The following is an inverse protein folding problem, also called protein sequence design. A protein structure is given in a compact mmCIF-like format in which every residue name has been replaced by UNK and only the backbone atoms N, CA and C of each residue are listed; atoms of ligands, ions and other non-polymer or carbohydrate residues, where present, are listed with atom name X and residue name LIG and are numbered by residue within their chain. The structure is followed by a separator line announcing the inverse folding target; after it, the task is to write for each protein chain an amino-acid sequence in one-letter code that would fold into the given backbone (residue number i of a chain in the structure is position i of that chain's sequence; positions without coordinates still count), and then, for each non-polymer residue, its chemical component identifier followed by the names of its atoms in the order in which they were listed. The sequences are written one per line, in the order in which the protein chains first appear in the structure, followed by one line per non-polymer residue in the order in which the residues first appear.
data_IF_295991808226
#
_entry.id   IF_295991808226
#
_cell.length_a   1.000
_cell.length_b   1.000
_cell.length_c   1.000
_cell.angle_alpha   90.00
_cell.angle_beta   90.00
_cell.angle_gamma   90.00
#
_symmetry.space_group_name_H-M   'P 1'
#
loop_
_entity.id
_entity.type
_entity.pdbx_description
1 polymer ?
#
# COMPACT_ATOMS: atom_id res chain seq x y z
N UNK A 1 16.22 11.22 -11.73
CA UNK A 1 14.73 10.52 -12.48
C UNK A 1 14.03 10.16 -11.64
N UNK A 2 12.76 10.65 -11.93
CA UNK A 2 11.45 10.41 -11.29
C UNK A 2 10.69 9.38 -11.70
N UNK A 3 10.63 8.41 -10.94
CA UNK A 3 9.72 7.33 -11.37
C UNK A 3 7.89 7.34 -11.27
N UNK A 4 7.49 7.17 -12.49
CA UNK A 4 5.66 7.30 -12.63
C UNK A 4 5.19 6.20 -11.21
N UNK A 5 4.29 6.63 -10.43
CA UNK A 5 3.82 6.28 -9.43
C UNK A 5 2.06 6.08 -9.89
N UNK A 6 1.82 4.68 -10.05
CA UNK A 6 0.29 4.02 -10.25
C UNK A 6 -0.42 3.50 -9.27
N UNK A 7 -1.43 3.23 -9.00
CA UNK A 7 -2.29 2.72 -8.17
C UNK A 7 -3.23 1.65 -8.96
N UNK A 8 -3.31 0.75 -8.97
CA UNK A 8 -4.18 -0.59 -9.35
C UNK A 8 -5.51 -0.01 -8.37
N UNK A 9 -6.66 -0.43 -10.05
CA UNK A 9 -7.87 -0.79 -9.22
C UNK A 9 -8.58 -0.88 -8.01
N UNK A 10 -7.64 -2.13 -7.40
CA UNK A 10 -7.34 -2.23 -6.12
C UNK A 10 -6.89 -1.29 -4.86
N UNK A 11 -5.91 -0.98 -5.34
CA UNK A 11 -5.27 -0.02 -4.55
C UNK A 11 -6.16 1.14 -4.25
N UNK A 12 -6.62 1.76 -4.96
CA UNK A 12 -7.58 3.09 -5.24
C UNK A 12 -9.05 2.64 -4.58
N UNK A 13 -9.63 1.24 -4.40
CA UNK A 13 -10.25 1.02 -3.90
C UNK A 13 -10.24 1.07 -2.06
N UNK A 14 -8.89 0.46 -2.06
CA UNK A 14 -8.74 0.31 -0.82
C UNK A 14 -8.74 1.22 -0.19
N UNK A 15 -7.91 2.73 -0.84
CA UNK A 15 -7.96 4.20 -0.05
C UNK A 15 -9.44 4.80 -0.03
N UNK A 16 -10.80 4.17 -1.37
CA UNK A 16 -12.02 4.73 -0.82
C UNK A 16 -12.63 4.03 0.79
N UNK A 17 -12.28 2.87 0.14
CA UNK A 17 -12.64 2.20 1.45
C UNK A 17 -12.16 2.41 2.82
N UNK A 18 -10.66 2.79 3.00
CA UNK A 18 -10.12 3.05 4.36
C UNK A 18 -10.74 4.79 4.27
N UNK A 19 -11.12 5.46 3.76
CA UNK A 19 -11.14 7.02 4.11
C UNK A 19 -12.88 6.66 4.45
N UNK A 20 -13.36 6.28 3.84
CA UNK A 20 -15.15 5.76 4.34
C UNK A 20 -14.96 4.96 6.15
N UNK A 21 -14.53 4.43 5.86
CA UNK A 21 -14.55 3.71 6.93
C UNK A 21 -13.71 4.66 8.44
N UNK A 22 -12.71 5.15 8.24
CA UNK A 22 -12.08 6.28 9.33
C UNK A 22 -12.85 7.31 9.39
N UNK A 23 -13.56 7.69 8.50
CA UNK A 23 -14.77 8.92 8.65
C UNK A 23 -16.08 8.39 9.06
N UNK A 24 -16.66 7.44 9.08
CA UNK A 24 -17.79 6.69 10.34
C UNK A 24 -17.07 6.70 11.85
N UNK A 25 -15.78 5.91 11.46
CA UNK A 25 -15.81 5.29 12.58
C UNK A 25 -14.78 6.45 13.67
N UNK A 26 -14.67 7.23 13.14
CA UNK A 26 -13.40 8.67 14.41
C UNK A 26 -13.82 9.68 13.61
N UNK A 27 -13.46 10.45 12.17
CA UNK A 27 -13.79 11.48 11.79
C UNK A 27 -13.45 11.66 10.90
N UNK A 28 -14.57 12.87 9.99
CA UNK A 28 -14.18 12.99 8.42
C UNK A 28 -12.89 13.81 8.24
N UNK A 29 -12.51 14.54 9.23
CA UNK A 29 -11.09 15.00 9.09
C UNK A 29 -9.88 14.30 9.62
N UNK A 30 -9.97 13.13 10.48
CA UNK A 30 -8.77 12.40 10.63
C UNK A 30 -8.72 11.43 9.32
N UNK A 31 -9.93 11.16 9.04
CA UNK A 31 -10.06 10.26 7.54
C UNK A 31 -9.20 11.23 6.11
N UNK A 32 -9.43 12.38 6.00
CA UNK A 32 -8.18 13.03 5.23
C UNK A 32 -7.22 13.55 5.38
N UNK A 33 -6.98 13.59 6.34
CA UNK A 33 -5.69 13.36 7.44
C UNK A 33 -4.78 12.37 7.24
N UNK A 34 -5.48 11.36 7.14
CA UNK A 34 -4.82 9.61 6.83
C UNK A 34 -4.76 9.07 5.20
N UNK A 35 -5.39 10.39 4.74
CA UNK A 35 -5.52 10.26 3.15
C UNK A 35 -4.34 10.90 2.68
N UNK A 36 -3.97 12.27 3.26
CA UNK A 36 -2.97 12.85 2.63
C UNK A 36 -1.69 12.19 3.07
N UNK A 37 -1.43 11.56 3.89
CA UNK A 37 -0.69 11.31 4.54
C UNK A 37 -0.06 10.08 3.84
N UNK A 38 -1.32 8.95 3.37
CA UNK A 38 -0.84 8.04 2.23
C UNK A 38 -0.15 8.38 1.08
N UNK A 39 -0.88 9.21 0.47
CA UNK A 39 -0.94 10.27 -0.39
C UNK A 39 0.68 10.84 -0.51
N UNK A 40 1.32 11.46 0.48
CA UNK A 40 2.81 11.80 0.59
C UNK A 40 3.64 10.74 0.67
N UNK A 41 3.53 9.51 1.21
CA UNK A 41 3.88 7.96 1.44
C UNK A 41 4.26 8.14 0.02
N UNK A 42 3.15 7.65 -0.93
CA UNK A 42 3.17 7.11 -2.06
C UNK A 42 3.77 7.68 -3.04
N UNK A 43 3.75 9.48 -3.26
CA UNK A 43 4.25 10.30 -3.82
C UNK A 43 6.10 10.00 -3.97
N UNK A 44 6.32 9.93 -2.44
CA UNK A 44 7.99 9.58 -2.38
C UNK A 44 8.44 8.54 -2.88
N UNK A 45 7.65 7.48 -3.25
CA UNK A 45 8.01 6.51 -4.44
C UNK A 45 8.23 6.42 -5.11
N UNK A 46 7.98 7.89 -6.28
CA UNK A 46 9.07 8.48 -7.35
C UNK A 46 9.86 8.67 -7.25
N UNK A 47 10.95 9.41 -5.94
CA UNK A 47 12.51 9.75 -5.92
C UNK A 47 12.84 8.44 -5.29
N UNK A 48 12.29 7.66 -4.44
CA UNK A 48 12.86 7.04 -3.83
C UNK A 48 12.30 5.02 -3.90
N UNK A 49 11.80 4.77 -5.05
CA UNK A 49 11.33 3.19 -5.51
C UNK A 49 11.52 2.60 -4.80
N UNK A 50 12.64 2.47 -4.06
CA UNK A 50 13.37 1.13 -3.84
C UNK A 50 13.83 1.34 -1.94
N UNK A 51 12.72 2.53 -1.52
CA UNK A 51 13.68 2.63 -0.11
C UNK A 51 12.70 1.61 0.33
N UNK A 52 11.83 1.04 0.19
CA UNK A 52 11.01 0.17 0.73
C UNK A 52 11.86 -0.74 1.17
N UNK A 53 11.11 -1.71 2.42
CA UNK A 53 11.20 -2.90 2.76
C UNK A 53 10.57 -4.22 1.37
N UNK A 54 11.18 -5.27 2.15
CA UNK A 54 10.18 -6.06 1.62
C UNK A 54 9.16 -6.79 2.77
N UNK A 55 7.71 -7.19 2.34
CA UNK A 55 7.49 -7.68 3.42
C UNK A 55 7.56 -9.13 3.47
N UNK A 56 7.57 -9.07 5.28
CA UNK A 56 7.89 -10.26 5.60
C UNK A 56 7.10 -11.72 4.93
N UNK A 57 5.83 -11.56 4.91
CA UNK A 57 4.94 -12.36 5.12
C UNK A 57 4.99 -12.73 3.58
N UNK A 58 5.76 -12.10 2.37
CA UNK A 58 5.88 -12.51 1.26
C UNK A 58 7.36 -12.70 0.71
N UNK A 59 8.12 -12.34 1.72
CA UNK A 59 9.51 -13.30 1.73
C UNK A 59 9.57 -14.35 2.53
N UNK A 60 8.45 -15.03 3.22
CA UNK A 60 8.65 -16.12 3.71
C UNK A 60 7.70 -16.87 2.96
N UNK A 61 7.73 -17.02 1.85
CA UNK A 61 7.07 -17.50 0.67
C UNK A 61 8.09 -17.78 -0.61
N UNK A 62 9.31 -17.04 -0.34
CA UNK A 62 10.75 -16.84 -1.19
C UNK A 62 10.06 -15.63 -2.13
N UNK A 63 8.90 -14.64 -2.13
CA UNK A 63 8.74 -13.72 -3.53
C UNK A 63 8.92 -12.13 -2.66
N UNK A 64 9.97 -11.78 -3.73
CA UNK A 64 10.73 -10.45 -3.61
C UNK A 64 10.60 -9.93 -4.25
N UNK A 65 9.63 -9.94 -5.12
CA UNK A 65 9.08 -8.69 -6.58
C UNK A 65 8.71 -7.19 -5.65
N UNK A 66 8.34 -7.83 -4.09
CA UNK A 66 7.30 -6.22 -3.85
C UNK A 66 7.91 -5.68 -2.69
N UNK A 67 7.80 -4.42 -1.86
CA UNK A 67 8.26 -3.96 -1.44
C UNK A 67 7.15 -3.08 -0.60
N UNK A 68 7.01 -2.79 1.01
CA UNK A 68 6.23 -1.98 1.24
C UNK A 68 6.78 -0.47 2.06
N UNK A 69 5.75 0.61 2.01
CA UNK A 69 6.15 1.64 2.58
C UNK A 69 5.01 1.88 3.82
N UNK A 70 5.11 2.82 4.62
CA UNK A 70 4.11 2.87 5.99
C UNK A 70 4.19 4.29 6.30
N UNK A 71 2.73 4.53 6.66
CA UNK A 71 2.43 5.92 7.14
C UNK A 71 1.52 4.81 8.74
N UNK A 72 2.09 4.29 9.58
CA UNK A 72 1.90 3.53 10.96
C UNK A 72 0.16 3.93 11.17
N UNK A 73 -0.80 3.30 11.37
CA UNK A 73 -0.29 1.77 11.17
C UNK A 73 -1.01 1.18 9.56
N UNK A 74 -0.60 1.94 8.86
CA UNK A 74 -1.29 1.74 7.33
C UNK A 74 0.02 0.92 6.79
N UNK A 75 0.16 0.34 5.98
CA UNK A 75 0.80 -0.63 5.19
C UNK A 75 0.45 0.09 3.50
N UNK A 76 1.61 0.11 3.19
CA UNK A 76 1.56 0.89 0.92
C UNK A 76 2.34 -0.62 0.50
N UNK A 77 1.59 -1.68 0.05
CA UNK A 77 2.53 -2.34 -0.82
C UNK A 77 3.03 -2.45 -2.45
N UNK A 78 4.07 -2.24 -2.58
CA UNK A 78 3.83 -1.84 -4.20
C UNK A 78 4.92 -2.56 -4.84
N UNK A 79 5.23 -2.37 -6.18
CA UNK A 79 6.06 -3.02 -7.12
C UNK A 79 6.67 -2.39 -8.12
N UNK A 80 8.00 -2.71 -7.95
CA UNK A 80 9.05 -1.67 -8.95
C UNK A 80 9.07 -2.15 -10.49
N UNK A 81 8.17 -2.30 -11.94
CA UNK A 81 8.89 -2.65 -12.79
C UNK A 81 8.96 -1.30 -14.08
N UNK A 82 10.14 -1.22 -14.70
CA UNK A 82 10.75 -0.51 -14.82
C UNK A 82 11.02 0.71 -14.34
N UNK A 83 9.95 1.89 -14.42
CA UNK A 83 10.76 2.86 -14.28
C UNK A 83 9.31 3.69 -13.76
N UNK A 84 8.69 2.30 -13.15
CA UNK A 84 6.96 2.29 -12.77
C UNK A 84 6.92 1.88 -10.98
N UNK A 85 6.55 2.91 -10.22
CA UNK A 85 6.13 2.23 -8.83
C UNK A 85 4.62 2.28 -8.88
N UNK A 86 4.50 0.85 -8.99
CA UNK A 86 3.14 0.23 -8.85
C UNK A 86 2.67 -0.07 -7.75
N UNK A 87 1.31 0.41 -7.00
CA UNK A 87 1.14 0.40 -5.64
C UNK A 87 -0.36 -0.81 -6.28
N UNK A 88 -0.27 -1.53 -5.14
CA UNK A 88 -1.39 -3.11 -5.64
C UNK A 88 -2.13 -3.15 -4.24
N UNK A 89 -1.99 -3.16 -3.17
CA UNK A 89 -2.43 -2.48 -1.52
C UNK A 89 -1.98 -1.63 -1.24
N UNK A 90 -3.09 -1.01 -0.33
CA UNK A 90 -3.38 -0.13 0.96
C UNK A 90 -3.84 -0.20 1.76
N UNK A 91 -3.71 -1.21 3.00
CA UNK A 91 -4.47 -1.29 4.30
C UNK A 91 -3.83 -0.94 5.74
N UNK A 92 -4.58 -1.17 6.66
CA UNK A 92 -4.40 -1.08 8.04
C UNK A 92 -3.55 -2.48 8.13
N UNK A 93 -2.03 -2.66 8.72
CA UNK A 93 -0.94 -3.55 8.91
C UNK A 93 -1.46 -4.12 10.20
N UNK A 94 -2.04 -4.08 10.82
CA UNK A 94 -2.88 -4.95 11.97
C UNK A 94 -3.99 -5.78 11.47
N UNK A 95 -4.10 -6.28 10.29
CA UNK A 95 -5.27 -7.09 9.75
C UNK A 95 -4.25 -8.34 9.60
N UNK A 96 -4.89 -9.37 9.12
CA UNK A 96 -3.84 -10.06 8.78
C UNK A 96 -3.67 -10.28 7.29
N UNK A 97 -2.71 -10.00 7.34
CA UNK A 97 -1.69 -9.14 6.06
C UNK A 97 -1.43 -10.61 5.32
N UNK A 98 -1.53 -12.02 5.91
CA UNK A 98 -0.71 -13.51 5.45
C UNK A 98 -1.92 -13.88 4.28
N UNK A 99 -3.20 -13.45 4.70
CA UNK A 99 -4.75 -13.99 4.11
C UNK A 99 -4.90 -13.01 3.12
N UNK A 100 -4.56 -12.02 3.42
CA UNK A 100 -4.67 -10.86 3.01
C UNK A 100 -3.69 -10.34 1.23
N UNK A 101 -2.72 -10.53 1.60
CA UNK A 101 -1.66 -10.69 0.52
C UNK A 101 -1.86 -11.75 -0.38
N UNK A 102 -1.98 -13.02 0.12
CA UNK A 102 -2.07 -14.02 -0.61
C UNK A 102 -3.28 -14.06 -1.54
N UNK A 103 -3.86 -13.54 -1.42
CA UNK A 103 -5.49 -13.04 -1.68
C UNK A 103 -5.06 -12.19 -2.79
N UNK A 104 -5.10 -11.01 -2.37
CA UNK A 104 -4.73 -10.10 -3.39
C UNK A 104 -3.49 -10.23 -4.29
N UNK A 105 -2.47 -10.62 -4.40
CA UNK A 105 -1.29 -10.53 -4.98
C UNK A 105 -0.92 -12.11 -5.77
N UNK A 106 -1.76 -12.84 -4.72
CA UNK A 106 -1.43 -14.50 -5.70
C UNK A 106 -2.18 -15.29 -5.83
N UNK A 107 -3.64 -14.69 -6.19
CA UNK A 107 -5.07 -15.49 -6.13
C UNK A 107 -5.45 -16.33 -5.39
N UNK A 108 -4.98 -16.34 -4.65
CA UNK A 108 -5.13 -17.08 -3.81
C UNK A 108 -6.93 -17.02 -3.25
N UNK A 109 -7.90 -17.93 -3.12
CA UNK A 109 -9.19 -17.69 -2.84
C UNK A 109 -9.73 -18.16 -1.15
#
# INVERSE_FOLDING_TARGET
MRYKVLLTAGAERDLIDLHRYIAEHDSPNRADYVLDKLMDVAESLATFPEHGSHPPELLALGIREYRQSFFKPYRIIYRVVGKQAIIYVITDGRRDMKTLLARRLLGAQ
#
